data_IF_732218012167
#
_entry.id   IF_732218012167
#
_cell.length_a   1.000
_cell.length_b   1.000
_cell.length_c   1.000
_cell.angle_alpha   90.00
_cell.angle_beta   90.00
_cell.angle_gamma   90.00
#
_symmetry.space_group_name_H-M   'P 1'
#
loop_
_entity.id
_entity.type
_entity.pdbx_description
1 polymer ?
#
# COMPACT_ATOMS: atom_id res chain seq x y z
N UNK A 1 -4.86 11.03 24.17
CA UNK A 1 -4.41 10.39 23.28
C UNK A 1 -2.97 11.10 22.37
N UNK A 2 -1.83 10.39 22.56
CA UNK A 2 -1.15 11.52 21.60
C UNK A 2 -0.99 11.33 20.15
N UNK A 3 -1.27 11.49 19.61
CA UNK A 3 -1.98 11.63 17.62
C UNK A 3 -0.56 10.48 17.18
N UNK A 4 1.03 10.98 17.91
CA UNK A 4 1.87 10.65 17.35
C UNK A 4 2.15 8.79 17.49
N UNK A 5 1.74 8.30 18.89
CA UNK A 5 1.34 7.21 19.64
C UNK A 5 0.33 6.02 18.71
N UNK A 6 -0.98 6.92 17.82
CA UNK A 6 -1.37 6.39 16.83
C UNK A 6 -1.10 6.17 15.63
N UNK A 7 -0.03 7.20 14.95
CA UNK A 7 0.36 7.02 14.32
C UNK A 7 1.50 6.03 14.19
N UNK A 8 2.48 5.80 15.22
CA UNK A 8 3.60 4.85 15.76
C UNK A 8 3.00 3.15 15.42
N UNK A 9 1.46 3.04 16.16
CA UNK A 9 1.14 1.73 16.00
C UNK A 9 0.87 0.70 13.95
N UNK A 10 1.03 1.80 13.36
CA UNK A 10 0.33 1.96 12.12
C UNK A 10 1.64 1.60 10.69
N UNK A 11 2.22 1.82 11.54
CA UNK A 11 4.00 2.27 10.52
C UNK A 11 5.44 2.17 10.82
N UNK A 12 5.94 0.89 9.93
CA UNK A 12 7.03 0.18 10.51
C UNK A 12 8.29 1.11 10.65
N UNK A 13 8.06 2.45 9.82
CA UNK A 13 9.64 2.75 9.67
C UNK A 13 9.44 4.85 9.53
N UNK A 14 10.53 5.42 9.54
CA UNK A 14 10.53 6.48 10.07
C UNK A 14 10.69 7.26 8.80
N UNK A 15 10.26 6.87 7.39
CA UNK A 15 9.82 7.65 6.12
C UNK A 15 8.42 7.46 6.08
N UNK A 16 7.99 6.22 6.26
CA UNK A 16 6.58 6.12 6.60
C UNK A 16 5.21 7.24 7.36
N UNK A 17 6.64 7.52 8.46
CA UNK A 17 6.07 8.63 9.33
C UNK A 17 6.42 9.73 8.98
N UNK A 18 7.39 10.33 8.63
CA UNK A 18 7.33 11.50 7.42
C UNK A 18 6.29 11.53 6.50
N UNK A 19 5.60 10.60 5.69
CA UNK A 19 4.97 10.50 4.37
C UNK A 19 3.52 10.68 5.51
N UNK A 20 3.24 10.06 6.45
CA UNK A 20 2.02 10.33 6.92
C UNK A 20 1.75 11.27 7.30
N UNK A 21 2.78 12.25 8.04
CA UNK A 21 2.67 13.51 8.41
C UNK A 21 2.74 14.37 7.65
N UNK A 22 3.21 14.24 6.35
CA UNK A 22 2.93 14.83 5.36
C UNK A 22 1.69 15.60 4.77
N UNK A 23 1.26 13.80 4.60
CA UNK A 23 -0.25 13.46 3.92
C UNK A 23 -1.50 13.92 5.03
N UNK A 24 -1.25 13.78 6.07
CA UNK A 24 -2.16 14.33 7.11
C UNK A 24 -2.31 15.99 7.41
N UNK A 25 -0.76 16.50 7.04
CA UNK A 25 -1.34 18.19 6.58
C UNK A 25 -1.49 18.44 5.51
N UNK A 26 -1.52 18.10 4.28
CA UNK A 26 -1.98 18.10 3.37
C UNK A 26 -3.57 18.14 2.97
N UNK A 27 -4.26 16.52 3.85
CA UNK A 27 -5.54 16.89 3.75
C UNK A 27 -6.14 17.97 5.12
N UNK A 28 -5.66 18.51 6.25
CA UNK A 28 -5.72 19.59 6.97
C UNK A 28 -6.52 20.55 5.72
N UNK A 29 -4.96 21.08 5.50
CA UNK A 29 -4.82 22.03 4.32
C UNK A 29 -6.25 22.10 3.34
N UNK A 30 -6.44 20.62 2.44
CA UNK A 30 -7.47 20.66 1.75
C UNK A 30 -8.70 21.05 2.43
N UNK A 31 -9.14 20.84 3.46
CA UNK A 31 -10.41 21.00 4.34
C UNK A 31 -10.52 22.46 4.88
N UNK A 32 -9.66 23.12 4.30
CA UNK A 32 -9.74 24.48 4.59
C UNK A 32 -10.17 25.22 2.88
N UNK A 33 -9.73 24.96 1.90
CA UNK A 33 -10.34 25.37 0.53
C UNK A 33 -11.49 25.36 0.27
N UNK A 34 -11.78 26.60 0.06
CA UNK A 34 -13.28 26.97 -0.73
C UNK A 34 -13.18 27.00 -2.11
N UNK A 35 -14.69 26.79 -2.70
CA UNK A 35 -14.72 26.82 -3.88
C UNK A 35 -14.58 28.36 -4.69
N UNK A 36 -14.21 29.01 -3.84
CA UNK A 36 -14.04 30.33 -4.24
C UNK A 36 -12.44 30.67 -4.26
N UNK A 37 -11.72 29.95 -3.69
CA UNK A 37 -10.34 29.64 -3.80
C UNK A 37 -9.71 28.48 -4.69
N UNK A 38 -11.18 27.69 -5.23
CA UNK A 38 -10.85 26.87 -6.37
C UNK A 38 -10.93 27.44 -7.93
N UNK A 39 -11.78 28.25 -8.05
CA UNK A 39 -12.03 29.25 -8.64
C UNK A 39 -11.07 30.23 -9.78
N UNK A 40 -10.01 30.29 -8.38
CA UNK A 40 -9.08 30.95 -8.49
C UNK A 40 -7.65 30.27 -9.34
N UNK A 41 -7.75 28.66 -9.41
CA UNK A 41 -6.86 27.82 -10.15
C UNK A 41 -6.87 27.62 -11.69
N UNK A 42 -5.74 28.01 -12.33
CA UNK A 42 -5.41 28.24 -13.47
C UNK A 42 -5.25 26.70 -14.23
N UNK A 43 -5.63 26.71 -15.80
CA UNK A 43 -4.74 25.92 -16.37
C UNK A 43 -3.24 25.89 -16.20
N UNK A 44 -2.95 24.60 -16.66
CA UNK A 44 -1.07 24.55 -16.75
C UNK A 44 -0.68 24.53 -17.92
N UNK A 45 -1.47 24.80 -18.97
CA UNK A 45 -0.61 24.65 -20.55
C UNK A 45 -1.31 23.08 -21.03
N UNK A 46 -0.78 21.84 -20.21
CA UNK A 46 -1.61 21.10 -20.58
C UNK A 46 -3.40 20.61 -20.36
N UNK A 47 -3.46 21.18 -18.96
CA UNK A 47 -4.91 20.89 -18.40
C UNK A 47 -5.79 22.25 -18.87
N UNK A 48 -6.86 22.10 -18.94
CA UNK A 48 -8.06 23.45 -18.46
C UNK A 48 -7.76 23.58 -17.39
N UNK A 49 -8.75 24.83 -17.35
CA UNK A 49 -8.59 25.51 -15.92
C UNK A 49 -9.69 25.09 -15.38
N UNK A 50 -10.87 24.11 -15.48
CA UNK A 50 -11.69 23.64 -15.81
C UNK A 50 -11.48 22.02 -14.79
N UNK A 51 -10.71 21.56 -15.57
CA UNK A 51 -10.10 20.32 -15.51
C UNK A 51 -9.28 20.35 -14.13
N UNK A 52 -8.33 21.24 -14.04
CA UNK A 52 -7.39 21.63 -12.92
C UNK A 52 -8.71 22.17 -11.86
N UNK A 53 -9.72 22.74 -11.55
CA UNK A 53 -10.57 22.71 -10.66
C UNK A 53 -11.26 21.80 -10.17
N UNK A 54 -11.80 21.39 -11.17
CA UNK A 54 -12.72 19.48 -10.98
C UNK A 54 -11.41 18.74 -10.11
N UNK A 55 -10.11 18.82 -11.02
CA UNK A 55 -8.98 17.77 -9.69
C UNK A 55 -9.29 18.36 -8.15
N UNK A 56 -9.05 20.10 -8.12
CA UNK A 56 -8.93 19.99 -6.45
C UNK A 56 -10.17 19.83 -6.02
N UNK A 57 -11.52 19.99 -6.68
CA UNK A 57 -12.58 19.66 -5.98
C UNK A 57 -12.93 17.99 -5.51
N UNK A 58 -12.39 17.63 -6.36
CA UNK A 58 -11.73 15.84 -6.26
C UNK A 58 -11.20 15.75 -5.05
N UNK A 59 -9.60 16.78 -4.77
CA UNK A 59 -9.31 15.93 -3.51
C UNK A 59 -10.15 16.74 -2.30
N UNK A 60 -10.49 18.09 -2.39
CA UNK A 60 -11.17 18.65 -1.11
C UNK A 60 -12.42 17.20 -0.52
N UNK A 61 -13.05 16.74 -1.79
CA UNK A 61 -13.78 15.90 -1.59
C UNK A 61 -13.47 14.86 -0.72
N UNK A 62 -12.37 13.93 -0.96
CA UNK A 62 -11.31 13.51 -0.56
C UNK A 62 -11.09 13.44 0.46
N UNK A 63 -10.12 14.63 1.05
CA UNK A 63 -9.93 15.19 2.16
C UNK A 63 -11.36 14.61 3.26
N UNK A 64 -12.34 15.16 2.39
CA UNK A 64 -13.85 15.25 4.13
C UNK A 64 -13.96 13.95 4.12
N UNK A 65 -14.40 13.41 3.18
CA UNK A 65 -14.52 11.94 3.00
C UNK A 65 -13.88 10.71 3.34
N UNK A 66 -12.81 11.03 3.47
CA UNK A 66 -11.78 9.56 4.17
C UNK A 66 -10.96 10.11 4.95
N UNK A 67 -10.17 9.73 5.94
CA UNK A 67 -9.17 9.36 6.80
C UNK A 67 -7.89 9.44 6.06
N UNK A 68 -6.88 10.00 6.85
CA UNK A 68 -5.14 9.95 5.82
C UNK A 68 -5.12 8.07 5.73
N UNK A 69 -5.04 7.89 7.07
CA UNK A 69 -5.15 6.11 6.63
C UNK A 69 -5.74 5.49 5.19
N UNK A 70 -7.12 5.28 5.30
CA UNK A 70 -7.62 4.80 3.77
C UNK A 70 -7.44 5.66 2.73
N UNK A 71 -6.95 6.66 2.43
CA UNK A 71 -6.39 7.53 1.69
C UNK A 71 -4.98 6.43 1.55
N UNK A 72 -4.19 6.40 2.09
CA UNK A 72 -2.93 5.71 1.95
C UNK A 72 -2.73 3.84 2.12
N UNK A 73 -4.01 3.16 2.34
CA UNK A 73 -4.26 2.43 2.07
C UNK A 73 -4.82 1.81 0.70
N UNK A 74 -5.44 2.86 -0.23
CA UNK A 74 -6.14 2.91 -1.56
C UNK A 74 -4.92 2.93 -2.41
N UNK A 75 -3.82 4.35 -2.25
CA UNK A 75 -2.78 4.74 -2.88
C UNK A 75 -1.86 3.83 -3.32
N UNK A 76 -1.46 2.90 -2.46
CA UNK A 76 -1.24 1.10 -2.63
C UNK A 76 0.24 1.54 -3.53
N UNK A 77 1.12 2.48 -2.73
CA UNK A 77 2.19 3.06 -3.22
C UNK A 77 2.79 1.61 -3.88
N UNK A 78 2.91 1.74 -5.42
CA UNK A 78 3.36 0.43 -6.34
C UNK A 78 5.27 0.69 -5.21
N UNK A 79 5.97 1.28 -5.04
CA UNK A 79 7.42 1.43 -4.08
C UNK A 79 7.19 1.24 -3.02
N UNK A 80 6.70 0.87 -1.89
CA UNK A 80 6.30 0.36 -1.00
C UNK A 80 4.97 -0.81 -0.32
N UNK A 81 4.65 -1.67 -1.09
CA UNK A 81 3.39 -2.41 -1.17
C UNK A 81 3.74 -3.67 -1.87
N UNK A 82 5.24 -3.50 -2.67
CA UNK A 82 5.57 -4.70 -3.20
C UNK A 82 5.63 -5.54 -2.06
N UNK A 83 4.38 -6.59 -1.81
CA UNK A 83 4.60 -7.45 -0.58
C UNK A 83 6.31 -8.02 -0.70
N UNK A 84 6.34 -8.12 0.53
CA UNK A 84 7.96 -8.84 0.80
C UNK A 84 7.30 -10.58 0.55
N UNK A 85 7.71 -10.69 -0.90
CA UNK A 85 7.69 -12.11 -1.35
C UNK A 85 8.46 -12.92 -0.82
N UNK A 86 8.23 -13.64 0.56
CA UNK A 86 9.41 -14.58 0.80
C UNK A 86 9.20 -16.02 -0.15
N UNK A 87 10.48 -16.17 -0.82
CA UNK A 87 10.63 -17.38 -1.30
C UNK A 87 11.15 -18.19 -0.52
N UNK A 88 10.64 -19.65 0.08
CA UNK A 88 11.41 -20.76 0.20
C UNK A 88 11.20 -22.06 -0.86
N UNK A 89 12.99 -22.31 -0.50
CA UNK A 89 13.05 -23.40 -1.40
C UNK A 89 12.98 -24.69 -0.53
N UNK A 90 12.10 -25.81 -0.85
CA UNK A 90 11.72 -27.47 -0.02
C UNK A 90 12.58 -27.66 -1.42
N UNK A 91 13.77 -28.65 -0.76
CA UNK A 91 14.14 -29.67 -1.65
C UNK A 91 13.78 -31.27 -1.32
N UNK A 92 13.75 -32.20 -1.76
CA UNK A 92 13.24 -33.28 -1.70
C UNK A 92 14.13 -33.69 -0.51
N UNK A 93 15.64 -33.57 -0.43
CA UNK A 93 16.27 -34.35 0.49
C UNK A 93 16.52 -33.68 2.22
N UNK A 94 15.59 -32.63 1.93
CA UNK A 94 15.42 -31.87 3.63
C UNK A 94 14.71 -32.49 4.58
N UNK A 95 15.04 -32.72 5.86
CA UNK A 95 14.16 -33.48 6.38
C UNK A 95 12.90 -33.17 7.72
N UNK A 96 11.42 -33.17 6.74
CA UNK A 96 10.55 -32.69 7.30
C UNK A 96 9.66 -32.99 7.79
N UNK A 97 8.53 -33.19 9.06
CA UNK A 97 7.51 -33.73 9.47
C UNK A 97 6.28 -34.44 8.27
N UNK A 98 7.20 -34.02 7.10
CA UNK A 98 6.06 -34.44 5.41
C UNK A 98 7.00 -35.32 5.32
N UNK A 99 6.29 -36.19 4.02
CA UNK A 99 6.75 -37.09 3.03
C UNK A 99 7.20 -35.94 1.68
N UNK A 100 7.90 -36.35 0.71
CA UNK A 100 7.70 -35.63 -0.55
C UNK A 100 6.58 -36.07 -1.38
N UNK A 101 6.19 -36.81 -0.95
CA UNK A 101 5.02 -37.31 -2.21
C UNK A 101 3.91 -36.41 -1.29
N UNK A 102 3.88 -36.15 0.09
CA UNK A 102 2.54 -35.76 0.35
C UNK A 102 2.93 -34.11 0.09
N UNK A 103 3.75 -33.59 0.66
CA UNK A 103 3.61 -32.32 -0.11
C UNK A 103 3.61 -31.82 -1.66
N UNK A 104 3.87 -33.18 -2.63
CA UNK A 104 3.80 -32.79 -3.48
C UNK A 104 2.45 -32.83 -4.34
N UNK A 105 1.48 -34.06 -3.38
CA UNK A 105 0.30 -34.34 -3.82
C UNK A 105 -0.77 -32.93 -3.25
N UNK A 106 0.09 -32.30 -2.18
CA UNK A 106 -0.98 -30.77 -1.67
C UNK A 106 -1.10 -29.75 -3.00
N UNK A 107 0.29 -29.73 -3.44
CA UNK A 107 0.66 -28.33 -4.36
C UNK A 107 -0.03 -29.09 -5.88
N UNK A 108 -0.55 -30.40 -6.20
CA UNK A 108 -0.72 -30.59 -7.35
C UNK A 108 0.52 -30.51 -8.44
N UNK A 109 1.49 -31.46 -8.00
CA UNK A 109 3.08 -31.73 -8.99
C UNK A 109 3.51 -33.01 -8.73
N UNK A 110 4.02 -33.56 -9.64
CA UNK A 110 4.43 -34.99 -9.32
C UNK A 110 5.34 -34.98 -9.24
N UNK A 111 6.17 -35.87 -7.79
CA UNK A 111 7.16 -36.62 -6.87
C UNK A 111 8.14 -36.52 -8.43
N UNK A 112 7.89 -37.32 -9.34
CA UNK A 112 8.94 -38.12 -9.77
C UNK A 112 9.74 -37.03 -11.13
N UNK A 113 8.62 -35.98 -11.18
CA UNK A 113 9.23 -34.70 -11.88
C UNK A 113 10.04 -33.90 -11.45
N UNK A 114 10.07 -33.59 -10.25
CA UNK A 114 10.77 -32.74 -9.13
C UNK A 114 11.49 -33.38 -8.23
N UNK A 115 12.81 -32.74 -7.89
CA UNK A 115 13.66 -32.71 -6.83
C UNK A 115 13.25 -31.64 -5.63
N UNK A 116 12.91 -30.18 -6.17
CA UNK A 116 12.42 -29.26 -5.23
C UNK A 116 11.37 -28.21 -5.41
N UNK A 117 10.74 -27.18 -4.73
CA UNK A 117 9.78 -26.68 -5.03
C UNK A 117 9.79 -25.63 -4.50
N UNK A 118 9.63 -24.53 -4.84
CA UNK A 118 9.41 -23.19 -4.48
C UNK A 118 8.08 -22.13 -4.37
N UNK A 119 8.03 -21.80 -2.82
CA UNK A 119 6.83 -21.54 -2.41
C UNK A 119 7.16 -20.48 -2.08
N UNK A 120 6.29 -19.23 -2.88
CA UNK A 120 6.02 -17.63 -2.58
C UNK A 120 5.10 -17.61 -1.67
N UNK A 121 5.51 -17.00 -0.84
CA UNK A 121 4.44 -16.42 0.25
C UNK A 121 4.65 -14.88 0.49
N UNK A 122 3.07 -14.24 0.43
CA UNK A 122 3.20 -12.77 0.86
C UNK A 122 3.52 -12.53 2.42
N UNK A 123 4.44 -11.45 2.57
CA UNK A 123 4.90 -11.43 4.82
C UNK A 123 3.88 -10.15 4.50
N UNK A 124 2.86 -9.63 5.48
CA UNK A 124 2.28 -8.89 6.10
C UNK A 124 3.28 -8.91 7.45
N UNK A 125 4.49 -7.62 7.13
CA UNK A 125 4.92 -7.55 8.12
C UNK A 125 4.31 -6.65 9.19
N UNK A 126 3.64 -7.58 10.38
CA UNK A 126 3.07 -6.69 11.27
C UNK A 126 3.86 -5.58 12.22
#
# INVERSE_FOLDING_TARGET
MNKMKEILSHSGSAEMMIIYYMLDKGIENLKSITEDDIKTVRGNGLMTEEFCQSIVRTAVRIANECDTHEILQYIRCEAWFTPAVKEIEICKAVRSNYSWEYLCNEMDVDPEETDYMKLKFIVEEL
#
